data_IF_761677428971
#
_entry.id   IF_761677428971
#
_cell.length_a   1.000
_cell.length_b   1.000
_cell.length_c   1.000
_cell.angle_alpha   90.00
_cell.angle_beta   90.00
_cell.angle_gamma   90.00
#
_symmetry.space_group_name_H-M   'P 1'
#
loop_
_entity.id
_entity.type
_entity.pdbx_description
1 polymer ?
#
# COMPACT_ATOMS: atom_id res chain seq x y z
N UNK A 1 10.63 8.08 0.64
CA UNK A 1 9.45 7.09 0.61
C UNK A 1 9.62 6.31 0.70
N UNK A 2 10.49 5.40 0.30
CA UNK A 2 10.99 3.83 0.35
C UNK A 2 11.88 3.45 1.45
N UNK A 3 12.06 4.65 2.19
CA UNK A 3 12.74 4.69 3.69
C UNK A 3 11.99 4.47 4.19
N UNK A 4 10.78 5.38 4.49
CA UNK A 4 9.81 5.36 5.33
C UNK A 4 8.61 4.33 5.92
N UNK A 5 8.66 3.39 4.24
CA UNK A 5 8.29 2.10 3.85
C UNK A 5 9.14 1.15 4.77
N UNK A 6 10.37 1.21 4.21
CA UNK A 6 11.53 0.20 5.16
C UNK A 6 11.55 0.51 6.40
N UNK A 7 11.43 1.10 6.91
CA UNK A 7 10.91 1.57 8.66
C UNK A 7 9.76 1.03 9.26
N UNK A 8 8.18 1.12 8.35
CA UNK A 8 7.34 0.56 9.01
C UNK A 8 7.36 -0.92 8.45
N UNK A 9 8.26 -1.12 7.61
CA UNK A 9 8.04 -3.15 7.60
C UNK A 9 9.29 -4.10 8.70
N UNK A 10 10.25 -2.84 8.95
CA UNK A 10 10.97 -3.61 10.59
C UNK A 10 10.60 -4.37 11.28
N UNK A 11 9.46 -3.79 11.69
CA UNK A 11 9.06 -4.57 12.62
C UNK A 11 8.54 -6.19 12.37
N UNK A 12 8.06 -6.24 11.21
CA UNK A 12 7.92 -7.69 10.69
C UNK A 12 8.58 -8.31 10.18
N UNK A 13 10.07 -7.83 10.50
CA UNK A 13 10.92 -9.18 10.64
C UNK A 13 11.77 -9.49 11.82
N UNK A 14 11.11 -8.65 13.09
CA UNK A 14 10.93 -9.43 14.17
C UNK A 14 10.90 -11.01 14.40
N UNK A 15 11.27 -11.50 15.76
CA UNK A 15 11.04 -13.27 15.83
C UNK A 15 9.34 -13.11 16.21
N UNK A 16 9.30 -12.07 17.30
CA UNK A 16 7.85 -12.03 17.88
C UNK A 16 6.76 -11.48 17.32
N UNK A 17 7.16 -11.39 15.72
CA UNK A 17 6.06 -10.48 14.96
C UNK A 17 5.02 -11.96 14.75
N UNK A 18 3.84 -11.65 15.00
CA UNK A 18 2.91 -13.01 15.19
C UNK A 18 2.37 -12.92 13.90
N UNK A 19 1.66 -11.88 12.75
CA UNK A 19 1.41 -11.55 11.82
C UNK A 19 2.37 -11.57 10.68
N UNK A 20 1.89 -11.56 9.23
CA UNK A 20 3.12 -11.03 8.50
C UNK A 20 4.28 -11.26 7.99
N UNK A 21 5.04 -12.11 9.31
CA UNK A 21 6.50 -12.19 9.61
C UNK A 21 6.98 -12.23 8.17
N UNK A 22 8.07 -11.10 8.15
CA UNK A 22 8.87 -11.66 6.80
C UNK A 22 10.70 -12.36 7.31
N UNK A 23 10.28 -13.33 6.68
CA UNK A 23 11.67 -14.21 6.68
C UNK A 23 12.64 -14.28 5.80
N UNK A 24 13.08 -13.61 5.16
CA UNK A 24 13.73 -13.74 3.74
C UNK A 24 13.64 -12.13 3.72
N UNK A 25 15.16 -11.60 3.26
CA UNK A 25 15.87 -10.37 2.57
C UNK A 25 15.16 -10.11 1.81
N UNK A 26 14.80 -11.26 0.46
CA UNK A 26 14.32 -11.43 -0.72
C UNK A 26 12.69 -10.55 -0.38
N UNK A 27 11.91 -11.25 0.45
CA UNK A 27 10.35 -10.93 0.24
C UNK A 27 10.37 -9.04 0.84
N UNK A 28 11.58 -9.26 1.71
CA UNK A 28 11.61 -7.58 2.08
C UNK A 28 11.26 -6.46 1.36
N UNK A 29 12.66 -6.75 0.63
CA UNK A 29 13.16 -5.83 -0.53
C UNK A 29 11.89 -5.83 -1.41
N UNK A 30 11.45 -6.84 -1.71
CA UNK A 30 10.18 -7.03 -2.82
C UNK A 30 8.96 -6.50 -1.92
N UNK A 31 8.12 -6.61 -0.72
CA UNK A 31 7.55 -5.68 -0.17
C UNK A 31 7.55 -4.58 -0.41
N UNK A 32 8.98 -3.59 0.23
CA UNK A 32 9.08 -2.68 0.39
C UNK A 32 9.34 -1.82 -1.00
N UNK A 33 9.70 -2.38 -2.29
CA UNK A 33 9.22 -2.16 -3.68
C UNK A 33 7.71 -2.20 -3.71
N UNK A 34 7.37 -3.29 -3.65
CA UNK A 34 5.92 -3.19 -3.95
C UNK A 34 4.73 -2.27 -3.29
N UNK A 35 5.16 -1.58 -1.84
CA UNK A 35 4.15 -0.88 -1.45
C UNK A 35 4.37 0.23 -1.55
N UNK A 36 5.78 0.80 -1.93
CA UNK A 36 6.82 1.98 -2.65
C UNK A 36 5.45 2.60 -3.77
N UNK A 37 5.61 1.38 -4.14
CA UNK A 37 4.61 1.69 -5.64
C UNK A 37 3.35 1.80 -5.46
N UNK A 38 2.79 1.04 -5.46
CA UNK A 38 1.44 1.04 -5.00
C UNK A 38 1.10 2.19 -4.20
N UNK A 39 1.72 2.33 -3.25
CA UNK A 39 1.25 3.97 -2.33
C UNK A 39 1.42 5.24 -3.61
N UNK A 40 2.85 5.53 -4.07
CA UNK A 40 3.25 6.36 -5.25
C UNK A 40 1.99 6.39 -6.36
N UNK A 41 1.59 5.16 -6.67
CA UNK A 41 0.45 5.01 -7.85
C UNK A 41 -0.71 5.70 -7.20
N UNK A 42 -1.20 5.22 -6.18
CA UNK A 42 -2.44 5.90 -5.37
C UNK A 42 -2.06 7.33 -5.37
N UNK A 43 -1.23 7.92 -4.56
CA UNK A 43 -0.81 9.23 -4.73
C UNK A 43 -0.76 9.97 -5.77
N UNK A 44 -0.71 9.54 -7.36
CA UNK A 44 -0.58 9.99 -8.63
C UNK A 44 -1.68 10.07 -8.97
N UNK A 45 -2.98 9.22 -8.58
CA UNK A 45 -4.26 9.33 -8.86
C UNK A 45 -5.08 9.94 -8.40
N UNK A 46 -4.64 10.33 -7.22
CA UNK A 46 -5.66 11.08 -6.06
C UNK A 46 -4.80 12.58 -6.32
N UNK A 47 -3.44 13.21 -6.63
CA UNK A 47 -2.98 14.68 -7.14
C UNK A 47 -3.79 14.75 -8.09
N UNK A 48 -4.91 15.51 -7.72
CA UNK A 48 -5.23 16.65 -8.70
C UNK A 48 -4.23 17.72 -9.10
N UNK A 49 -2.98 18.11 -8.67
CA UNK A 49 -1.98 18.90 -8.75
C UNK A 49 -0.77 18.36 -8.12
N UNK A 50 0.52 18.36 -9.16
CA UNK A 50 1.65 17.75 -8.89
C UNK A 50 2.34 18.67 -7.40
N UNK A 51 1.86 19.76 -6.91
CA UNK A 51 2.39 20.53 -5.59
C UNK A 51 1.53 19.79 -4.90
N UNK A 52 0.85 19.05 -4.49
CA UNK A 52 0.10 18.02 -3.40
C UNK A 52 0.66 16.93 -3.05
N UNK A 53 1.80 16.23 -4.06
CA UNK A 53 2.75 15.07 -3.60
C UNK A 53 4.08 15.38 -3.48
N UNK A 54 3.75 16.03 -1.98
CA UNK A 54 4.69 16.08 -0.88
C UNK A 54 4.63 14.91 0.21
N UNK A 55 5.74 14.20 0.51
CA UNK A 55 5.40 13.65 1.56
C UNK A 55 5.80 13.93 2.75
N UNK A 56 4.15 14.37 3.34
CA UNK A 56 4.26 15.01 3.86
C UNK A 56 3.54 13.71 5.33
N UNK A 57 3.28 14.65 6.28
CA UNK A 57 2.71 13.54 7.72
C UNK A 57 1.60 12.92 7.39
N UNK A 58 0.76 13.29 6.68
CA UNK A 58 -0.51 12.79 6.31
C UNK A 58 -0.38 11.80 5.15
N UNK A 59 0.44 11.65 3.95
CA UNK A 59 0.92 10.51 3.18
C UNK A 59 1.70 8.96 4.32
N UNK A 60 2.17 9.97 5.24
CA UNK A 60 3.30 8.83 6.51
C UNK A 60 2.31 8.44 7.20
N UNK A 61 1.20 8.77 7.89
CA UNK A 61 0.23 8.18 8.42
C UNK A 61 -0.74 7.27 7.59
N UNK A 62 -1.47 7.75 6.40
CA UNK A 62 -1.97 6.59 5.39
C UNK A 62 -0.89 5.41 5.30
N UNK A 63 0.09 5.54 5.15
CA UNK A 63 1.60 4.97 4.76
C UNK A 63 1.13 3.93 5.76
N UNK A 64 1.49 3.95 6.29
CA UNK A 64 1.81 2.96 8.09
C UNK A 64 0.57 2.35 8.39
N UNK A 65 -0.65 2.95 7.97
CA UNK A 65 -1.75 1.92 8.44
C UNK A 65 -2.22 1.22 7.10
N UNK A 66 -1.37 1.25 5.81
CA UNK A 66 -1.71 1.04 4.79
C UNK A 66 -0.63 0.08 4.86
N UNK A 67 0.31 -0.19 5.45
CA UNK A 67 1.41 -1.75 5.18
C UNK A 67 0.56 -2.57 6.61
N UNK A 68 -0.07 -1.63 8.04
CA UNK A 68 -0.09 -2.64 8.81
C UNK A 68 -1.43 -3.27 8.03
N UNK A 69 -2.29 -2.86 7.41
CA UNK A 69 -3.84 -3.67 7.18
C UNK A 69 -2.92 -4.44 5.88
N UNK A 70 -2.13 -4.25 5.25
CA UNK A 70 -1.83 -5.37 4.35
C UNK A 70 -1.07 -6.40 4.45
N UNK A 71 -0.13 -6.19 6.23
CA UNK A 71 0.61 -7.29 6.28
C UNK A 71 -0.61 -7.91 7.81
N UNK A 72 -1.88 -7.34 7.76
CA UNK A 72 -2.75 -8.11 8.75
C UNK A 72 -3.78 -9.43 7.86
N UNK A 73 -3.39 -8.93 6.42
CA UNK A 73 -3.97 -10.32 5.60
C UNK A 73 -3.49 -11.14 5.95
N UNK A 74 -2.16 -11.49 6.15
CA UNK A 74 -1.13 -12.58 5.88
C UNK A 74 -1.27 -13.44 7.38
N UNK A 75 -0.67 -14.61 6.74
CA UNK A 75 -1.15 -14.96 8.86
C UNK A 75 0.21 -15.62 9.44
N UNK A 76 0.18 -16.16 9.84
CA UNK A 76 1.86 -15.79 10.58
C UNK A 76 2.96 -15.13 10.14
N UNK A 77 3.24 -16.16 9.19
CA UNK A 77 4.00 -15.83 7.69
C UNK A 77 3.58 -14.68 6.58
N UNK A 78 4.46 -14.01 6.28
CA UNK A 78 4.08 -12.96 4.98
C UNK A 78 4.84 -14.65 3.34
N UNK A 79 3.75 -14.57 2.80
CA UNK A 79 3.90 -15.40 1.72
C UNK A 79 3.51 -14.84 0.49
N UNK A 80 4.94 -14.78 -0.58
CA UNK A 80 4.53 -13.84 -2.04
C UNK A 80 3.52 -14.49 -2.48
N UNK A 81 2.48 -13.45 -3.36
CA UNK A 81 1.18 -14.11 -3.86
C UNK A 81 1.93 -14.91 -5.53
N UNK A 82 2.88 -15.14 -5.58
CA UNK A 82 3.54 -15.88 -6.98
C UNK A 82 3.59 -17.40 -6.86
N UNK A 83 2.69 -18.07 -5.86
CA UNK A 83 2.43 -19.25 -5.54
C UNK A 83 0.87 -19.80 -5.94
N UNK A 84 -0.02 -18.68 -6.18
CA UNK A 84 -1.44 -18.81 -6.74
C UNK A 84 -2.08 -17.63 -6.97
N UNK A 85 -2.23 -17.72 -8.36
CA UNK A 85 -2.54 -16.35 -9.54
C UNK A 85 -3.75 -15.47 -9.12
N UNK A 86 -3.78 -14.60 -9.36
CA UNK A 86 -4.37 -13.49 -9.34
C UNK A 86 -5.83 -13.88 -8.68
N UNK A 87 -5.75 -12.71 -7.24
CA UNK A 87 -7.15 -11.97 -6.97
C UNK A 87 -7.01 -11.04 -5.70
N UNK A 88 -6.64 -9.69 -6.61
CA UNK A 88 -7.04 -8.63 -5.21
C UNK A 88 -7.42 -7.01 -6.63
N UNK A 89 -8.74 -7.70 -7.08
CA UNK A 89 -9.39 -6.34 -7.93
C UNK A 89 -10.49 -5.54 -6.58
N UNK A 90 -10.16 -4.54 -6.53
CA UNK A 90 -11.22 -3.38 -5.91
C UNK A 90 -11.34 -3.42 -4.84
N UNK A 91 -11.45 -2.27 -3.67
CA UNK A 91 -12.09 -1.73 -3.07
C UNK A 91 -11.43 -0.08 -3.20
N UNK A 92 -12.33 0.31 -4.38
CA UNK A 92 -12.72 1.80 -3.80
C UNK A 92 -14.22 2.13 -4.89
N UNK A 93 -15.33 2.04 -4.27
CA UNK A 93 -16.08 2.91 -4.86
C UNK A 93 -16.61 3.80 -4.64
N UNK A 94 -16.43 5.34 -5.41
CA UNK A 94 -17.74 6.33 -5.07
C UNK A 94 -18.54 6.12 -5.93
N UNK A 95 -20.01 5.73 -6.03
CA UNK A 95 -21.42 6.59 -5.52
C UNK A 95 -21.49 8.08 -6.24
N UNK A 96 -21.97 8.26 -6.86
CA UNK A 96 -22.72 9.32 -7.57
C UNK A 96 -21.52 10.93 -7.57
N UNK A 97 -22.09 11.18 -9.35
CA UNK A 97 -22.19 12.49 -9.62
C UNK A 97 -22.97 12.43 -10.93
N UNK A 98 -24.52 12.77 -10.82
CA UNK A 98 -25.31 13.25 -12.09
C UNK A 98 -24.45 14.23 -12.57
N UNK A 99 -24.55 14.99 -13.97
CA UNK A 99 -24.52 16.21 -14.41
C UNK A 99 -24.86 15.90 -15.99
N UNK A 100 -26.08 16.31 -16.46
CA UNK A 100 -26.32 16.49 -17.76
C UNK A 100 -26.20 17.68 -18.37
N UNK A 101 -25.71 17.36 -19.60
CA UNK A 101 -25.38 18.85 -20.51
C UNK A 101 -26.14 18.62 -21.93
N UNK A 102 -27.62 19.26 -21.46
CA UNK A 102 -27.86 19.55 -22.78
C UNK A 102 -27.52 20.82 -23.30
N UNK A 103 -27.08 21.51 -25.01
CA UNK A 103 -27.21 22.23 -25.53
C UNK A 103 -27.58 22.30 -27.25
N UNK A 104 -28.52 22.72 -27.16
CA UNK A 104 -29.12 23.07 -28.36
C UNK A 104 -27.78 23.23 -29.57
#
# INVERSE_FOLDING_TARGET
MSEYVVHCLNPYRRPECKKGRILNNTDFKYLARKLTHTIMGKEIKQCKSLEQLSCNESVKTKTKEYVKKYMARFGPFYKTENTTADSHKAVVSPKDVVSNTATD
#
